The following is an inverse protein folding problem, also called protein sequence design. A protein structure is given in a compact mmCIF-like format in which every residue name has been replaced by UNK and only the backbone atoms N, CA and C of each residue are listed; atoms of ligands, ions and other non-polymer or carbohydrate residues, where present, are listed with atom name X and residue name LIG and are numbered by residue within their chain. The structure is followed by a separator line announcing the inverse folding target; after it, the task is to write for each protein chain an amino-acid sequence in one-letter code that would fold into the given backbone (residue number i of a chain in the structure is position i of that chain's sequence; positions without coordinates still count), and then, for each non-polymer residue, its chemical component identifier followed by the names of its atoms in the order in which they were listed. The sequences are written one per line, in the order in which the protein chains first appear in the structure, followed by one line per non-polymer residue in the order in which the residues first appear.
data_IF_558282696432
#
_entry.id   IF_558282696432
#
_cell.length_a   1.000
_cell.length_b   1.000
_cell.length_c   1.000
_cell.angle_alpha   90.00
_cell.angle_beta   90.00
_cell.angle_gamma   90.00
#
_symmetry.space_group_name_H-M   'P 1'
#
loop_
_entity.id
_entity.type
_entity.pdbx_description
1 polymer ?
#
# COMPACT_ATOMS: atom_id res chain seq x y z
N UNK A 1 14.27 -0.37 -9.52
CA UNK A 1 15.45 -0.92 -8.20
C UNK A 1 14.60 -0.45 -7.13
N UNK A 2 13.74 -0.74 -6.49
CA UNK A 2 12.54 -0.25 -5.62
C UNK A 2 13.32 -1.93 -4.34
N UNK A 3 13.91 -1.30 -3.59
CA UNK A 3 14.56 -2.11 -2.32
C UNK A 3 13.29 -1.75 -1.39
N UNK A 4 12.98 -2.84 -0.62
CA UNK A 4 11.92 -3.12 0.70
C UNK A 4 12.43 -2.31 1.75
N UNK A 5 12.23 -1.67 2.66
CA UNK A 5 12.64 -1.00 3.57
C UNK A 5 12.60 -1.63 4.87
N UNK A 6 12.32 -2.73 5.24
CA UNK A 6 12.41 -3.39 6.45
C UNK A 6 13.36 -4.69 6.31
N UNK A 7 14.21 -4.63 6.53
CA UNK A 7 15.49 -5.43 6.71
C UNK A 7 14.77 -6.49 7.75
N UNK A 8 14.68 -7.44 8.32
CA UNK A 8 14.70 -8.65 8.80
C UNK A 8 14.60 -9.94 7.96
N UNK A 9 14.79 -9.93 6.82
CA UNK A 9 15.27 -11.44 6.39
C UNK A 9 16.27 -12.15 6.86
N UNK A 10 15.66 -12.84 8.04
CA UNK A 10 16.28 -13.77 8.63
C UNK A 10 16.26 -14.65 7.87
N UNK A 11 17.10 -15.40 6.65
CA UNK A 11 17.16 -16.01 5.20
C UNK A 11 16.20 -17.29 5.83
N UNK A 12 14.99 -17.35 5.54
CA UNK A 12 14.66 -18.67 5.39
C UNK A 12 14.54 -19.20 4.48
N UNK A 13 15.70 -20.30 3.72
CA UNK A 13 15.25 -21.06 2.82
C UNK A 13 13.49 -21.58 2.33
N UNK A 14 12.83 -20.92 1.54
CA UNK A 14 11.37 -21.67 0.89
C UNK A 14 12.42 -22.84 0.04
N UNK A 15 12.49 -23.77 0.99
CA UNK A 15 12.05 -25.01 0.28
C UNK A 15 10.86 -25.99 0.49
N UNK A 16 10.35 -25.63 -0.37
CA UNK A 16 8.36 -25.82 -1.30
C UNK A 16 8.88 -27.38 -1.06
N UNK A 17 8.93 -28.50 -0.36
CA UNK A 17 8.96 -29.65 -0.92
C UNK A 17 7.61 -30.33 -0.40
N UNK A 18 6.51 -29.59 -1.55
CA UNK A 18 5.44 -30.18 -1.48
C UNK A 18 5.21 -31.51 -2.13
N UNK A 19 5.24 -32.30 -1.15
CA UNK A 19 4.37 -33.65 -1.49
C UNK A 19 4.85 -35.11 -2.26
N UNK A 20 5.98 -36.26 -2.16
CA UNK A 20 5.34 -37.62 -2.22
C UNK A 20 6.35 -38.30 -2.95
N UNK A 21 6.87 -39.26 -2.87
CA UNK A 21 6.70 -40.63 -3.04
C UNK A 21 7.91 -41.66 -2.70
N UNK A 22 7.56 -42.67 -2.29
CA UNK A 22 8.83 -43.79 -2.03
C UNK A 22 9.65 -43.51 -0.74
N UNK A 23 9.13 -44.56 -0.34
CA UNK A 23 9.83 -45.93 -0.03
C UNK A 23 10.70 -45.93 1.47
N UNK A 24 10.66 -46.01 2.39
CA UNK A 24 11.55 -46.54 3.91
C UNK A 24 11.38 -46.27 5.26
N UNK A 25 11.35 -47.19 5.82
CA UNK A 25 11.28 -47.24 7.35
C UNK A 25 12.01 -45.94 7.70
N UNK A 26 11.34 -44.90 8.15
CA UNK A 26 11.99 -43.69 8.92
C UNK A 26 11.12 -43.43 10.57
N UNK A 27 11.54 -43.81 11.38
CA UNK A 27 10.71 -43.12 12.61
C UNK A 27 10.24 -41.82 12.26
N UNK A 28 8.62 -41.58 12.90
CA UNK A 28 8.38 -40.35 13.00
C UNK A 28 8.90 -39.30 13.99
N UNK A 29 9.70 -38.18 13.49
CA UNK A 29 10.63 -37.16 13.76
C UNK A 29 9.47 -36.11 14.52
N UNK A 30 9.50 -37.01 15.68
CA UNK A 30 8.67 -36.15 16.42
C UNK A 30 9.01 -34.15 16.56
N UNK A 31 9.86 -34.35 16.16
CA UNK A 31 10.16 -32.09 16.05
C UNK A 31 10.02 -31.59 15.00
N UNK A 32 9.08 -32.39 14.03
CA UNK A 32 9.04 -31.68 12.65
C UNK A 32 7.39 -31.19 12.51
N UNK A 33 6.60 -32.10 13.18
CA UNK A 33 5.32 -31.92 13.76
C UNK A 33 5.26 -30.67 14.83
N UNK A 34 6.23 -30.28 15.56
CA UNK A 34 6.39 -29.74 16.85
C UNK A 34 6.96 -27.94 15.61
N UNK A 35 7.90 -28.32 14.73
CA UNK A 35 8.40 -26.75 14.04
C UNK A 35 7.08 -26.71 13.59
N UNK A 36 6.17 -27.20 12.81
CA UNK A 36 5.20 -26.93 12.00
C UNK A 36 4.03 -26.33 12.49
N UNK A 37 3.69 -26.85 13.64
CA UNK A 37 2.81 -26.48 14.67
C UNK A 37 3.28 -24.72 15.06
N UNK A 38 4.72 -24.44 15.59
CA UNK A 38 5.20 -23.58 15.78
C UNK A 38 5.16 -22.35 14.91
N UNK A 39 5.09 -22.49 13.67
CA UNK A 39 5.36 -22.00 12.36
C UNK A 39 3.76 -21.22 12.02
N UNK A 40 2.69 -22.15 12.48
CA UNK A 40 1.18 -22.50 12.93
C UNK A 40 0.76 -20.72 13.59
N UNK A 41 1.52 -21.25 15.06
CA UNK A 41 1.14 -20.17 15.95
C UNK A 41 1.65 -18.68 15.48
N UNK A 42 2.78 -18.35 15.12
CA UNK A 42 3.53 -17.86 14.37
C UNK A 42 2.72 -16.91 14.23
N UNK A 43 2.62 -17.72 12.64
CA UNK A 43 2.13 -16.78 11.26
C UNK A 43 0.46 -16.55 11.80
N UNK A 44 0.00 -17.35 12.71
CA UNK A 44 -1.47 -17.00 13.36
C UNK A 44 -1.29 -15.71 14.69
N UNK A 45 -0.27 -15.64 15.27
CA UNK A 45 -0.28 -14.85 16.23
C UNK A 45 -0.39 -13.14 15.15
N UNK A 46 0.99 -13.28 14.34
CA UNK A 46 1.14 -12.00 13.30
C UNK A 46 -0.13 -11.74 12.65
N UNK A 47 -0.97 -12.43 12.09
CA UNK A 47 -1.53 -12.57 10.96
C UNK A 47 -3.45 -11.72 12.12
N UNK A 48 -3.44 -12.41 13.32
CA UNK A 48 -4.56 -11.97 14.17
C UNK A 48 -4.95 -10.32 14.75
N UNK A 49 -5.78 -9.60 14.41
CA UNK A 49 -5.71 -8.29 14.43
C UNK A 49 -6.21 -8.26 16.00
N UNK A 50 -5.08 -7.27 16.74
CA UNK A 50 -5.20 -6.99 18.16
C UNK A 50 -6.04 -5.35 18.25
N UNK A 51 -7.47 -5.60 18.08
CA UNK A 51 -8.38 -5.00 18.42
C UNK A 51 -8.24 -3.36 19.84
N UNK A 52 -7.37 -4.15 20.71
CA UNK A 52 -7.60 -3.50 21.59
C UNK A 52 -5.74 -2.34 21.51
N UNK A 53 -4.95 -2.70 20.48
CA UNK A 53 -4.01 -2.00 20.48
C UNK A 53 -3.83 -0.52 20.30
N UNK A 54 -4.95 0.20 20.37
CA UNK A 54 -5.47 1.74 19.70
C UNK A 54 -4.38 2.27 20.60
N UNK A 55 -4.41 1.94 22.08
CA UNK A 55 -3.87 3.00 23.41
C UNK A 55 -1.94 2.58 23.49
N UNK A 56 -1.70 1.79 23.15
CA UNK A 56 -0.19 1.48 22.93
C UNK A 56 0.48 2.72 23.04
N UNK A 57 1.03 3.58 23.81
CA UNK A 57 1.69 4.42 23.40
C UNK A 57 3.28 4.06 24.30
N UNK A 58 4.07 4.09 23.04
CA UNK A 58 5.65 3.43 23.76
C UNK A 58 5.81 4.54 24.67
N UNK A 59 7.10 3.85 25.92
CA UNK A 59 7.54 4.87 26.53
C UNK A 59 8.07 5.70 26.40
N UNK A 60 7.69 7.09 26.65
CA UNK A 60 8.51 8.29 26.60
C UNK A 60 10.09 8.59 26.58
N UNK A 61 10.60 7.93 26.88
CA UNK A 61 12.03 7.50 27.18
C UNK A 61 12.53 6.56 25.85
N UNK A 62 11.65 5.75 25.49
CA UNK A 62 12.04 4.88 24.38
C UNK A 62 12.31 6.00 22.93
N UNK A 63 11.00 6.65 23.12
CA UNK A 63 10.78 7.57 21.93
C UNK A 63 12.17 8.35 21.75
N UNK A 64 12.31 9.48 22.91
CA UNK A 64 13.45 10.06 22.95
C UNK A 64 15.07 9.34 22.42
N UNK A 65 15.14 7.88 23.21
CA UNK A 65 16.23 7.91 22.82
C UNK A 65 16.76 7.27 21.33
N UNK A 66 15.52 6.55 20.98
CA UNK A 66 14.98 5.99 19.28
C UNK A 66 15.16 7.48 18.47
N UNK A 67 14.83 8.37 18.64
CA UNK A 67 14.99 9.53 17.71
C UNK A 67 16.19 10.21 18.20
N UNK A 68 17.34 10.22 19.02
CA UNK A 68 18.69 10.47 19.11
C UNK A 68 19.40 9.49 18.46
N UNK A 69 18.74 8.22 18.09
CA UNK A 69 19.69 7.30 17.79
C UNK A 69 19.84 7.58 15.97
N UNK A 70 18.58 7.69 15.72
CA UNK A 70 18.33 7.92 14.28
C UNK A 70 18.73 9.02 13.48
N UNK A 71 18.68 10.11 14.25
CA UNK A 71 19.37 11.90 14.42
C UNK A 71 20.41 11.47 14.30
N UNK A 72 21.46 10.51 14.94
CA UNK A 72 23.07 10.40 14.95
C UNK A 72 23.05 9.35 13.46
N UNK A 73 22.20 8.34 13.22
CA UNK A 73 22.51 7.74 12.17
C UNK A 73 22.40 8.39 10.76
N UNK A 74 21.65 9.79 10.62
CA UNK A 74 21.19 10.29 9.39
C UNK A 74 22.52 11.44 9.51
N UNK A 75 22.92 11.87 10.30
CA UNK A 75 24.32 13.07 10.29
C UNK A 75 25.31 12.02 10.08
N UNK A 76 25.82 10.92 10.20
CA UNK A 76 26.79 9.74 9.71
C UNK A 76 26.94 9.57 8.30
N UNK A 77 25.25 9.44 7.67
CA UNK A 77 24.96 9.16 5.97
C UNK A 77 25.28 10.67 5.07
N UNK A 78 25.56 11.76 5.57
CA UNK A 78 25.89 12.63 4.92
C UNK A 78 25.41 12.90 3.83
N UNK A 79 24.08 12.81 3.86
CA UNK A 79 22.72 13.23 2.82
C UNK A 79 23.49 14.30 1.60
N UNK A 80 23.23 14.66 0.80
CA UNK A 80 23.54 15.91 -0.09
C UNK A 80 22.11 16.79 0.42
N UNK A 81 22.34 17.82 0.78
CA UNK A 81 21.28 18.68 1.23
C UNK A 81 21.12 19.03 -0.35
N UNK A 82 19.61 18.47 -0.49
CA UNK A 82 18.76 18.48 -2.05
C UNK A 82 17.98 20.22 -1.67
N UNK A 83 18.48 21.29 -1.90
CA UNK A 83 17.60 22.01 -1.78
C UNK A 83 16.11 21.73 -2.72
N UNK A 84 15.15 22.79 -2.45
CA UNK A 84 13.89 22.49 -2.86
C UNK A 84 14.23 22.76 -4.35
N UNK A 85 13.91 21.44 -5.41
CA UNK A 85 13.73 21.56 -6.82
C UNK A 85 13.04 23.34 -7.22
N UNK A 86 13.69 23.70 -8.18
CA UNK A 86 12.62 24.98 -8.56
C UNK A 86 11.64 24.63 -9.68
N UNK A 87 10.74 25.21 -9.17
CA UNK A 87 9.06 24.95 -9.43
C UNK A 87 9.04 24.72 -11.27
N UNK A 88 10.12 26.18 -11.90
CA UNK A 88 10.46 26.15 -12.79
C UNK A 88 11.90 26.01 -13.04
N UNK A 89 11.98 24.82 -14.03
CA UNK A 89 13.44 24.33 -14.17
C UNK A 89 13.97 25.65 -15.06
N UNK A 90 15.00 25.76 -14.98
CA UNK A 90 16.16 27.36 -15.32
C UNK A 90 15.94 27.56 -16.99
N UNK A 91 15.18 27.08 -17.72
CA UNK A 91 15.74 27.31 -18.81
C UNK A 91 14.11 27.31 -19.54
N UNK A 92 13.14 27.93 -18.79
CA UNK A 92 11.78 28.91 -19.42
C UNK A 92 12.03 30.63 -19.41
N UNK A 93 12.51 30.73 -21.30
CA UNK A 93 12.23 31.92 -21.45
C UNK A 93 10.25 32.08 -21.17
N UNK A 94 10.53 33.04 -19.61
CA UNK A 94 8.61 33.06 -19.57
C UNK A 94 8.34 34.20 -20.46
N UNK A 95 9.13 35.37 -21.17
CA UNK A 95 8.68 35.84 -21.93
C UNK A 95 8.11 35.83 -23.74
N UNK A 96 9.23 34.38 -24.25
CA UNK A 96 8.81 33.20 -25.32
C UNK A 96 7.49 32.67 -24.86
N UNK A 97 7.07 32.15 -23.80
CA UNK A 97 6.42 30.95 -23.87
C UNK A 97 5.22 31.84 -23.35
N UNK A 98 5.03 32.98 -23.36
CA UNK A 98 3.99 33.93 -23.00
C UNK A 98 3.60 34.65 -24.22
N UNK A 99 3.97 35.20 -25.26
CA UNK A 99 4.21 35.40 -26.54
C UNK A 99 3.50 34.08 -27.78
N UNK A 100 3.62 33.17 -27.27
CA UNK A 100 2.83 32.47 -27.85
C UNK A 100 1.32 32.57 -28.36
N UNK A 101 0.71 32.40 -29.38
CA UNK A 101 -0.50 32.42 -29.72
C UNK A 101 -1.59 31.56 -28.86
N UNK A 102 -2.40 31.72 -27.87
CA UNK A 102 -3.21 30.83 -27.49
C UNK A 102 -3.67 29.80 -28.18
N UNK A 103 -4.23 28.65 -27.21
CA UNK A 103 -5.09 27.59 -27.68
C UNK A 103 -6.15 28.40 -29.04
N UNK A 104 -6.16 27.64 -29.77
CA UNK A 104 -7.25 27.63 -30.75
C UNK A 104 -8.60 27.38 -30.61
N UNK A 105 -9.75 27.95 -30.92
CA UNK A 105 -10.81 28.16 -30.08
C UNK A 105 -11.44 26.81 -30.96
N UNK A 106 -11.28 26.25 -31.27
CA UNK A 106 -12.26 24.93 -32.05
C UNK A 106 -11.29 24.08 -31.41
N UNK A 107 -9.97 23.75 -30.37
CA UNK A 107 -9.80 22.68 -29.62
C UNK A 107 -10.04 22.94 -28.56
N UNK A 108 -10.50 24.46 -27.81
CA UNK A 108 -11.35 24.02 -27.17
C UNK A 108 -12.56 23.78 -27.08
N UNK A 109 -13.38 24.33 -28.10
CA UNK A 109 -14.78 23.67 -28.22
C UNK A 109 -14.80 21.74 -27.93
N UNK A 110 -13.73 21.49 -28.95
CA UNK A 110 -13.67 19.81 -28.74
C UNK A 110 -13.45 19.48 -27.69
N UNK A 111 -12.47 20.22 -26.46
CA UNK A 111 -12.43 19.48 -25.13
C UNK A 111 -13.64 19.84 -24.51
N UNK A 112 -14.60 20.56 -24.33
CA UNK A 112 -15.99 20.91 -23.89
C UNK A 112 -17.00 19.62 -24.33
N UNK A 113 -16.68 19.83 -25.88
CA UNK A 113 -17.45 18.84 -26.07
C UNK A 113 -17.13 16.96 -26.00
N UNK A 114 -15.71 16.68 -25.57
CA UNK A 114 -15.41 15.60 -24.60
C UNK A 114 -15.58 15.47 -23.56
N UNK A 115 -15.85 16.69 -22.84
CA UNK A 115 -16.29 16.57 -21.69
C UNK A 115 -17.86 16.47 -21.14
N UNK A 116 -18.95 16.68 -22.00
CA UNK A 116 -19.64 16.25 -22.21
C UNK A 116 -20.06 14.59 -22.34
N UNK A 117 -19.78 14.76 -23.58
CA UNK A 117 -19.65 12.83 -23.33
C UNK A 117 -18.95 12.09 -22.01
N UNK A 118 -18.12 12.67 -21.45
CA UNK A 118 -17.32 12.08 -20.19
C UNK A 118 -18.41 11.78 -19.31
N UNK A 119 -19.14 13.53 -19.05
CA UNK A 119 -20.57 13.84 -17.97
C UNK A 119 -21.93 12.68 -18.17
N UNK A 120 -22.03 12.66 -19.58
CA UNK A 120 -23.14 11.47 -19.97
C UNK A 120 -22.73 10.04 -19.30
N UNK A 121 -21.76 9.56 -20.21
CA UNK A 121 -21.06 8.42 -19.76
C UNK A 121 -20.94 7.84 -17.83
N UNK A 122 -20.48 8.95 -17.35
CA UNK A 122 -20.69 8.88 -15.52
C UNK A 122 -22.26 8.81 -14.91
N UNK A 123 -22.82 9.78 -15.84
CA UNK A 123 -24.14 9.36 -15.43
C UNK A 123 -24.86 8.25 -15.38
N UNK A 124 -24.25 6.82 -16.62
CA UNK A 124 -24.95 6.21 -16.90
C UNK A 124 -24.33 4.97 -15.55
N UNK A 125 -23.11 5.47 -14.59
CA UNK A 125 -22.85 4.34 -13.93
C UNK A 125 -23.69 4.46 -12.19
N UNK A 126 -24.94 3.52 -12.74
CA UNK A 126 -26.00 3.65 -11.27
C UNK A 126 -26.55 2.12 -11.24
N UNK A 127 -26.73 2.04 -10.11
CA UNK A 127 -27.51 0.99 -9.65
C UNK A 127 -28.69 0.70 -10.45
N UNK A 128 -29.05 -0.14 -11.40
CA UNK A 128 -30.33 -0.65 -12.15
C UNK A 128 -30.89 -1.40 -10.70
N UNK A 129 -32.15 -0.86 -10.36
CA UNK A 129 -32.81 -1.77 -9.55
C UNK A 129 -33.46 -2.56 -10.10
N UNK A 130 -33.49 -4.08 -9.44
CA UNK A 130 -34.45 -5.11 -9.93
C UNK A 130 -35.46 -5.46 -9.12
N UNK A 131 -35.00 -5.93 -7.76
CA UNK A 131 -36.00 -6.38 -6.82
C UNK A 131 -36.03 -5.61 -5.21
N UNK A 132 -36.93 -5.69 -4.74
CA UNK A 132 -37.07 -4.96 -3.16
C UNK A 132 -35.37 -5.68 -2.50
N UNK A 133 -34.85 -5.12 -1.89
CA UNK A 133 -33.82 -5.61 -1.31
C UNK A 133 -34.36 -5.55 0.27
N UNK A 134 -35.39 -4.60 0.79
CA UNK A 134 -35.85 -4.79 1.96
C UNK A 134 -37.65 -5.03 1.81
N UNK A 135 -37.72 -6.21 2.46
CA UNK A 135 -39.45 -6.35 2.80
C UNK A 135 -39.66 -6.28 4.02
N UNK A 136 -41.06 -5.47 4.25
CA UNK A 136 -41.19 -5.45 5.29
C UNK A 136 -42.64 -6.39 5.80
N UNK A 137 -41.95 -7.33 6.79
CA UNK A 137 -42.79 -8.38 7.68
C UNK A 137 -43.97 -7.86 8.28
N UNK A 138 -44.84 -7.29 8.17
CA UNK A 138 -46.11 -7.26 8.66
C UNK A 138 -47.17 -8.09 8.40
N UNK A 139 -47.30 -8.77 9.69
CA UNK A 139 -48.59 -9.95 9.83
C UNK A 139 -50.62 -8.90 9.76
N UNK A 140 -50.66 -9.58 8.12
CA UNK A 140 -52.39 -8.95 8.47
C UNK A 140 -52.94 -9.13 9.88
N UNK A 141 -53.52 -8.24 10.59
CA UNK A 141 -54.44 -8.21 11.53
C UNK A 141 -55.58 -9.28 11.98
#
# INVERSE_FOLDING_TARGET
LLANPVGNASQHSFHDSYGGTQGGSAHPAKGDDQNALNRIIHQTAANVIDVSALDSQPEQHEYLNRGRQYAQRVSVLALPAVGLPCLLGGNSSPQEVLSRPPLAPLQLQKMDALMEKVQQVLADVQVEHKEDLVVQLCSPP
#
